data_IF_088427310878
#
_entry.id   IF_088427310878
#
_cell.length_a   1.000
_cell.length_b   1.000
_cell.length_c   1.000
_cell.angle_alpha   90.00
_cell.angle_beta   90.00
_cell.angle_gamma   90.00
#
_symmetry.space_group_name_H-M   'P 1'
#
loop_
_entity.id
_entity.type
_entity.pdbx_description
1 polymer ?
#
# COMPACT_ATOMS: atom_id res chain seq x y z
N UNK A 1 14.55 -1.38 13.36
CA UNK A 1 12.95 -1.29 12.74
C UNK A 1 13.49 -0.32 11.37
N UNK A 2 14.01 -1.08 10.25
CA UNK A 2 13.74 -0.50 9.37
C UNK A 2 12.91 1.40 8.83
N UNK A 3 13.18 2.25 9.14
CA UNK A 3 12.60 3.62 8.29
C UNK A 3 13.09 3.54 7.42
N UNK A 4 12.13 3.58 6.07
CA UNK A 4 12.30 3.36 4.51
C UNK A 4 12.58 5.31 4.88
N UNK A 5 14.04 5.70 4.76
CA UNK A 5 14.42 6.57 4.26
C UNK A 5 14.42 6.71 2.77
N UNK A 6 14.63 7.93 2.27
CA UNK A 6 14.95 7.91 0.05
C UNK A 6 16.22 7.30 0.21
N UNK A 7 17.14 8.03 1.16
CA UNK A 7 18.27 6.94 1.05
C UNK A 7 18.95 5.88 1.24
N UNK A 8 17.83 5.03 1.47
CA UNK A 8 18.65 3.50 1.97
C UNK A 8 17.28 2.92 1.51
N UNK A 9 16.63 2.68 0.46
CA UNK A 9 15.76 1.41 -0.25
C UNK A 9 16.61 0.61 -0.40
N UNK A 10 15.83 -0.82 -0.08
CA UNK A 10 16.28 -1.99 -0.45
C UNK A 10 16.51 -1.77 -2.05
N UNK A 11 17.77 -2.98 -2.42
CA UNK A 11 17.73 -3.12 -3.70
C UNK A 11 16.85 -3.66 -4.46
N UNK A 12 15.58 -2.81 -5.18
CA UNK A 12 13.97 -3.11 -5.93
C UNK A 12 14.36 -2.98 -7.40
N UNK A 13 14.06 -4.04 -7.90
CA UNK A 13 13.54 -4.25 -9.58
C UNK A 13 12.40 -3.22 -10.00
N UNK A 14 12.55 -3.35 -10.93
CA UNK A 14 11.22 -2.85 -12.00
C UNK A 14 9.86 -4.23 -11.94
N UNK A 15 8.91 -3.42 -11.52
CA UNK A 15 7.99 -4.76 -10.98
C UNK A 15 7.78 -5.08 -9.72
N UNK A 16 8.79 -4.49 -8.87
CA UNK A 16 8.80 -5.30 -7.33
C UNK A 16 7.53 -4.55 -6.66
N UNK A 17 7.19 -5.30 -5.38
CA UNK A 17 6.17 -4.60 -4.91
C UNK A 17 6.75 -3.68 -3.37
N UNK A 18 6.88 -2.63 -3.45
CA UNK A 18 7.44 -1.80 -1.74
C UNK A 18 6.08 -1.83 -0.99
N UNK A 19 5.53 -2.00 0.11
CA UNK A 19 5.00 -2.60 1.00
C UNK A 19 5.58 -1.84 2.32
N UNK A 20 4.54 -0.76 2.98
CA UNK A 20 4.76 0.37 3.49
C UNK A 20 3.76 0.70 4.60
N UNK A 21 3.97 1.61 6.07
CA UNK A 21 2.99 1.27 6.69
C UNK A 21 3.55 3.15 7.10
N UNK A 22 3.21 3.83 8.37
CA UNK A 22 3.95 5.00 9.23
C UNK A 22 2.83 5.89 8.79
N UNK A 23 2.76 6.46 7.50
CA UNK A 23 1.61 7.64 7.44
C UNK A 23 0.77 7.52 7.54
N UNK A 24 -0.39 6.15 7.95
CA UNK A 24 -1.38 6.05 7.59
C UNK A 24 -2.25 6.64 6.68
N UNK A 25 -1.92 6.96 5.08
CA UNK A 25 -2.35 6.81 4.34
C UNK A 25 -2.63 6.04 2.98
N UNK A 26 -3.87 5.81 3.07
CA UNK A 26 -4.00 4.57 1.93
C UNK A 26 -3.29 4.52 0.19
N UNK A 27 -2.22 3.58 -0.31
CA UNK A 27 -1.48 3.65 -1.38
C UNK A 27 -1.88 2.12 -2.14
N UNK A 28 -2.27 2.19 -3.42
CA UNK A 28 -1.98 1.21 -4.19
C UNK A 28 -1.62 1.44 -5.50
N UNK A 29 -0.39 2.00 -5.75
CA UNK A 29 -0.34 2.47 -7.36
C UNK A 29 0.47 1.85 -8.05
N UNK A 30 1.05 2.20 -9.39
CA UNK A 30 2.91 1.88 -9.76
C UNK A 30 3.19 2.90 -9.88
N UNK A 31 4.49 3.57 -9.43
CA UNK A 31 5.13 4.90 -9.43
C UNK A 31 6.90 4.27 -9.82
N UNK A 32 7.23 4.88 -10.96
CA UNK A 32 8.76 4.98 -11.04
C UNK A 32 9.26 3.49 -11.27
N UNK A 33 8.52 2.84 -11.78
CA UNK A 33 8.66 0.87 -12.57
C UNK A 33 8.61 0.18 -10.59
N UNK A 34 8.14 0.78 -9.46
CA UNK A 34 7.56 -0.24 -8.36
C UNK A 34 6.16 -0.24 -8.24
N UNK A 35 5.37 -1.23 -7.85
CA UNK A 35 4.37 -0.84 -6.96
C UNK A 35 4.23 -0.04 -5.75
N UNK A 36 4.32 0.68 -5.16
CA UNK A 36 3.87 1.37 -4.00
C UNK A 36 2.34 0.78 -3.54
N UNK A 37 2.77 0.21 -2.08
CA UNK A 37 1.35 -0.37 -1.78
C UNK A 37 1.37 -0.24 0.06
N UNK A 38 0.27 0.52 0.70
CA UNK A 38 0.28 1.09 2.08
C UNK A 38 -1.81 0.79 2.32
N UNK A 39 -1.74 -0.25 3.16
CA UNK A 39 -2.73 -0.76 3.54
C UNK A 39 -3.34 0.54 4.64
N UNK A 40 -2.99 1.30 4.62
CA UNK A 40 -3.36 2.39 5.50
C UNK A 40 -3.30 2.63 6.83
N UNK A 41 -4.60 2.70 8.24
CA UNK A 41 -4.65 1.96 9.12
C UNK A 41 -5.93 1.58 9.93
N UNK A 42 -5.66 0.69 10.41
CA UNK A 42 -6.76 0.17 11.15
C UNK A 42 -6.97 0.66 12.54
N UNK A 43 -6.24 1.99 12.76
CA UNK A 43 -6.84 2.21 14.44
C UNK A 43 -6.38 4.37 14.05
N UNK A 44 -5.83 4.55 13.62
CA UNK A 44 -5.19 5.61 13.34
C UNK A 44 -5.70 6.71 12.15
N UNK A 45 -6.44 6.18 10.99
CA UNK A 45 -6.79 6.61 9.49
C UNK A 45 -6.57 8.04 9.42
N UNK A 46 -5.42 8.68 8.44
CA UNK A 46 -5.28 10.15 7.85
C UNK A 46 -6.20 10.07 6.85
N UNK A 47 -5.95 11.75 6.30
CA UNK A 47 -6.36 11.86 4.75
C UNK A 47 -7.74 12.35 4.78
N UNK A 48 -8.82 11.89 5.85
CA UNK A 48 -10.20 11.30 5.76
C UNK A 48 -10.67 10.42 5.15
N UNK A 49 -9.36 9.18 5.20
CA UNK A 49 -9.68 7.78 4.80
C UNK A 49 -10.22 7.21 5.81
N UNK A 50 -11.64 6.23 5.39
CA UNK A 50 -11.94 5.14 6.71
C UNK A 50 -10.64 4.11 7.51
N UNK A 51 -10.76 3.65 8.13
CA UNK A 51 -9.97 2.61 8.76
C UNK A 51 -9.84 1.60 7.64
N UNK A 52 -8.51 0.97 7.43
CA UNK A 52 -8.65 -0.21 6.88
C UNK A 52 -7.03 -0.81 6.75
N UNK A 53 -6.98 -1.79 5.76
CA UNK A 53 -6.10 -3.27 5.53
C UNK A 53 -6.02 -3.68 4.27
N UNK A 54 -4.92 -4.05 3.84
CA UNK A 54 -4.73 -4.85 2.98
C UNK A 54 -5.17 -6.32 2.24
N UNK A 55 -5.16 -6.13 1.11
CA UNK A 55 -5.15 -7.73 1.16
C UNK A 55 -4.24 -7.77 -0.63
N UNK A 56 -3.57 -9.09 -0.89
CA UNK A 56 -3.50 -9.73 -2.27
C UNK A 56 -4.21 -10.61 -2.17
N UNK A 57 -4.88 -10.65 -3.50
CA UNK A 57 -5.40 -11.47 -4.34
C UNK A 57 -5.33 -11.66 -5.59
N UNK A 58 -4.80 -13.27 -6.10
CA UNK A 58 -3.64 -13.27 -7.42
C UNK A 58 -3.31 -12.55 -7.38
N UNK A 59 -2.98 -11.40 -8.10
CA UNK A 59 -2.07 -10.45 -8.57
C UNK A 59 -2.64 -8.91 -8.44
N UNK A 60 -3.25 -9.02 -7.49
CA UNK A 60 -4.41 -8.01 -7.43
C UNK A 60 -3.75 -7.20 -5.76
N UNK A 61 -3.34 -6.15 -5.64
CA UNK A 61 -3.03 -5.35 -4.19
C UNK A 61 -4.14 -4.54 -4.08
N UNK A 62 -5.05 -4.85 -3.14
CA UNK A 62 -6.28 -3.77 -2.58
C UNK A 62 -6.27 -3.00 -1.33
N UNK A 63 -6.45 -2.12 -1.15
CA UNK A 63 -7.18 -1.32 -0.20
C UNK A 63 -7.90 -1.20 0.48
N UNK A 64 -8.48 -2.30 1.49
CA UNK A 64 -10.20 -2.12 1.72
C UNK A 64 -10.37 -1.45 3.28
N UNK A 65 -11.37 -0.98 3.32
CA UNK A 65 -12.31 -0.38 4.22
C UNK A 65 -12.52 -1.39 5.41
N UNK A 66 -12.51 -0.80 6.69
CA UNK A 66 -12.67 -1.94 7.97
C UNK A 66 -14.03 -2.38 8.54
N UNK A 67 -14.93 -1.11 7.77
CA UNK A 67 -16.37 -0.80 8.14
C UNK A 67 -17.54 -1.42 7.62
N UNK A 68 -17.05 -1.73 6.41
CA UNK A 68 -17.98 -1.95 5.36
C UNK A 68 -17.32 -2.75 3.63
N UNK A 69 -15.95 -3.01 4.00
CA UNK A 69 -15.46 -3.91 2.50
C UNK A 69 -15.06 -3.24 1.52
N UNK A 70 -15.42 -1.60 1.91
CA UNK A 70 -15.26 -0.89 -0.01
C UNK A 70 -14.28 -1.43 -0.06
N UNK A 71 -13.53 -1.00 -1.57
CA UNK A 71 -12.43 -0.93 -2.41
C UNK A 71 -11.92 0.83 -2.03
N UNK A 72 -11.08 1.16 -1.13
CA UNK A 72 -10.07 2.28 -1.21
C UNK A 72 -9.68 2.45 -2.12
N UNK A 73 -8.17 1.43 -2.26
CA UNK A 73 -7.66 1.67 -3.47
C UNK A 73 -6.71 0.17 -4.67
N UNK A 74 -6.73 0.00 -5.23
CA UNK A 74 -6.38 -1.21 -5.61
C UNK A 74 -5.40 -1.13 -6.65
N UNK A 75 -4.16 -2.19 -6.88
CA UNK A 75 -3.09 -2.57 -8.10
C UNK A 75 -3.34 -3.67 -9.08
N UNK A 76 -3.26 -3.62 -10.01
CA UNK A 76 -2.73 -5.46 -10.59
C UNK A 76 -1.50 -5.20 -10.71
N UNK A 77 -0.74 -5.59 -9.97
CA UNK A 77 0.78 -6.18 -10.07
C UNK A 77 0.92 -7.47 -11.34
N UNK A 78 1.54 -7.06 -12.61
CA UNK A 78 1.78 -7.94 -13.85
C UNK A 78 2.82 -8.35 -13.72
N UNK A 79 2.77 -9.38 -13.89
CA UNK A 79 4.58 -10.42 -14.12
C UNK A 79 4.79 -10.11 -15.94
#
# INVERSE_FOLDING_TARGET
MASLRPTNLPALHAGDVLVYGHTHLPVAQQQEGLYHFNPGSVSIPKGGYAASYGILDDNVLSVIALNDQSIIAQVAINS
#
